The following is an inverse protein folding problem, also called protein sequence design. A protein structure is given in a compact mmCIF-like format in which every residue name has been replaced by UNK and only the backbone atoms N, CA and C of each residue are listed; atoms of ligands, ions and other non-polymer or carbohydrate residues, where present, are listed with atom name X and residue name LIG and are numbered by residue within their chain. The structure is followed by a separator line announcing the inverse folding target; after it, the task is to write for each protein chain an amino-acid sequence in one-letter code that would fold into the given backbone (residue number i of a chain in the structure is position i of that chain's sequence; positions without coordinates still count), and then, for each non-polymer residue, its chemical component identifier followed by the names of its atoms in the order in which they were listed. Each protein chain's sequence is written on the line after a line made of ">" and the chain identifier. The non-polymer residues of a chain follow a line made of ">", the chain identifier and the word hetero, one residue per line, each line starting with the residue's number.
data_IF_791759026735
#
_entry.id   IF_791759026735
#
_cell.length_a   1.000
_cell.length_b   1.000
_cell.length_c   1.000
_cell.angle_alpha   90.00
_cell.angle_beta   90.00
_cell.angle_gamma   90.00
#
_symmetry.space_group_name_H-M   'P 1'
#
loop_
_entity.id
_entity.type
_entity.pdbx_description
1 polymer ?
#
# COMPACT_ATOMS: atom_id res chain seq x y z
N UNK A 1 -34.93 14.60 -74.25
CA UNK A 1 -33.78 12.76 -74.09
C UNK A 1 -32.55 13.33 -74.03
N UNK A 2 -31.81 13.56 -75.03
CA UNK A 2 -30.40 13.70 -75.09
C UNK A 2 -30.11 14.76 -73.23
N UNK A 3 -30.77 15.54 -73.15
CA UNK A 3 -30.29 16.51 -71.70
C UNK A 3 -30.59 15.51 -71.11
N UNK A 4 -31.30 14.78 -70.40
CA UNK A 4 -31.85 13.87 -69.61
C UNK A 4 -30.51 12.88 -70.06
N UNK A 5 -29.96 12.33 -70.44
CA UNK A 5 -28.79 11.08 -70.73
C UNK A 5 -27.92 11.97 -69.97
N UNK A 6 -27.30 13.42 -70.26
CA UNK A 6 -26.50 13.75 -69.85
C UNK A 6 -26.28 14.53 -68.43
N UNK A 7 -27.12 14.81 -68.04
CA UNK A 7 -27.35 14.69 -66.53
C UNK A 7 -27.25 13.70 -65.80
N UNK A 8 -28.03 12.78 -66.24
CA UNK A 8 -27.70 11.35 -65.52
C UNK A 8 -26.56 10.61 -65.39
N UNK A 9 -25.84 10.79 -67.06
CA UNK A 9 -24.08 9.98 -66.45
C UNK A 9 -23.25 11.22 -65.85
N UNK A 10 -23.47 12.62 -65.43
CA UNK A 10 -23.28 13.35 -64.65
C UNK A 10 -22.99 12.73 -63.48
N UNK A 11 -24.22 12.72 -62.66
CA UNK A 11 -24.32 12.26 -61.47
C UNK A 11 -23.93 10.82 -61.42
N UNK A 12 -24.05 9.89 -61.90
CA UNK A 12 -23.31 8.64 -62.32
C UNK A 12 -21.97 8.67 -61.64
N UNK A 13 -21.38 9.47 -62.59
CA UNK A 13 -20.11 9.93 -62.42
C UNK A 13 -19.35 10.42 -61.02
N UNK A 14 -20.02 11.38 -60.32
CA UNK A 14 -20.13 12.41 -59.15
C UNK A 14 -20.33 11.01 -58.16
N UNK A 15 -21.05 10.15 -58.18
CA UNK A 15 -21.35 9.36 -56.90
C UNK A 15 -20.16 8.05 -57.46
N UNK A 16 -20.02 7.70 -58.79
CA UNK A 16 -18.80 7.02 -58.76
C UNK A 16 -17.50 7.21 -58.28
N UNK A 17 -17.17 8.39 -58.23
CA UNK A 17 -15.84 9.41 -57.59
C UNK A 17 -16.07 9.39 -56.04
N UNK A 18 -17.23 9.69 -55.45
CA UNK A 18 -17.42 9.56 -54.24
C UNK A 18 -17.10 8.19 -53.46
N UNK A 19 -17.86 7.32 -54.09
CA UNK A 19 -17.59 5.73 -53.85
C UNK A 19 -16.24 5.44 -53.87
N UNK A 20 -15.41 5.58 -54.95
CA UNK A 20 -14.33 5.57 -55.34
C UNK A 20 -13.15 6.23 -53.73
N UNK A 21 -13.89 7.78 -53.44
CA UNK A 21 -12.88 8.03 -52.29
C UNK A 21 -13.11 7.66 -50.84
N UNK A 22 -14.19 7.17 -50.64
CA UNK A 22 -14.79 6.82 -49.21
C UNK A 22 -14.00 5.45 -49.42
N UNK A 23 -14.15 4.55 -50.98
CA UNK A 23 -13.41 2.88 -50.31
C UNK A 23 -11.86 3.05 -50.45
N UNK A 24 -11.27 4.30 -50.97
CA UNK A 24 -9.64 4.35 -50.25
C UNK A 24 -9.66 4.99 -48.97
N UNK A 25 -10.32 5.84 -48.65
CA UNK A 25 -10.35 6.48 -47.29
C UNK A 25 -10.50 5.21 -46.29
N UNK A 26 -11.54 4.30 -46.20
CA UNK A 26 -11.97 2.99 -45.89
C UNK A 26 -10.99 2.27 -45.83
N UNK A 27 -9.99 1.97 -46.58
CA UNK A 27 -8.78 1.13 -47.07
C UNK A 27 -7.76 1.55 -46.12
N UNK A 28 -7.42 3.41 -46.56
CA UNK A 28 -6.34 3.30 -45.42
C UNK A 28 -6.36 3.27 -43.66
N UNK A 29 -7.80 3.54 -43.23
CA UNK A 29 -8.28 3.40 -41.87
C UNK A 29 -8.22 2.37 -41.42
N UNK A 30 -9.03 1.64 -42.03
CA UNK A 30 -8.62 -0.16 -41.81
C UNK A 30 -7.01 -0.90 -41.54
N UNK A 31 -6.43 -0.16 -42.74
CA UNK A 31 -5.24 -0.64 -42.64
C UNK A 31 -4.67 -0.28 -41.59
N UNK A 32 -4.24 1.33 -41.14
CA UNK A 32 -4.00 2.27 -40.08
C UNK A 32 -4.48 1.36 -38.56
N UNK A 33 -5.84 0.97 -38.56
CA UNK A 33 -6.55 0.24 -37.52
C UNK A 33 -6.16 -1.09 -37.48
N UNK A 34 -5.56 -2.24 -38.77
CA UNK A 34 -4.94 -3.29 -38.46
C UNK A 34 -3.92 -3.25 -38.18
N UNK A 35 -3.21 -2.38 -38.58
CA UNK A 35 -1.51 -2.15 -38.43
C UNK A 35 -1.34 -2.11 -36.97
N UNK A 36 -2.05 -1.22 -36.26
CA UNK A 36 -1.78 -0.87 -35.25
C UNK A 36 -3.18 -2.01 -33.82
N UNK A 37 -4.02 -2.97 -34.41
CA UNK A 37 -4.04 -3.48 -33.75
C UNK A 37 -3.36 -5.17 -34.14
N UNK A 38 -2.89 -5.23 -34.90
CA UNK A 38 -2.00 -6.17 -34.86
C UNK A 38 -0.27 -6.09 -34.96
N UNK A 39 0.14 -4.90 -34.21
CA UNK A 39 1.35 -4.78 -33.45
C UNK A 39 0.88 -4.25 -32.26
N UNK A 40 -0.53 -4.27 -31.77
CA UNK A 40 -1.20 -3.72 -30.15
C UNK A 40 -2.31 -4.72 -30.02
N UNK A 41 -1.61 -5.94 -30.07
CA UNK A 41 -2.28 -7.32 -29.76
C UNK A 41 -3.61 -6.64 -28.61
N UNK A 42 -4.71 -7.08 -29.28
CA UNK A 42 -6.14 -7.11 -28.88
C UNK A 42 -6.49 -7.93 -27.62
N UNK A 43 -5.29 -9.03 -27.68
CA UNK A 43 -5.45 -10.39 -26.91
C UNK A 43 -4.16 -9.48 -25.21
N UNK A 44 -3.63 -8.85 -25.99
CA UNK A 44 -2.61 -8.01 -24.56
C UNK A 44 -3.61 -7.24 -24.25
N UNK A 45 -4.04 -6.18 -24.96
CA UNK A 45 -5.00 -5.45 -24.01
C UNK A 45 -5.83 -5.87 -22.54
N UNK A 46 -6.64 -6.85 -23.26
CA UNK A 46 -7.30 -7.64 -22.31
C UNK A 46 -6.53 -8.40 -21.56
N UNK A 47 -5.37 -9.47 -21.86
CA UNK A 47 -4.70 -10.19 -20.88
C UNK A 47 -4.02 -9.07 -20.18
N UNK A 48 -3.61 -7.74 -20.11
CA UNK A 48 -2.99 -6.62 -19.36
C UNK A 48 -4.01 -6.03 -18.66
N UNK A 49 -5.19 -5.80 -19.05
CA UNK A 49 -6.40 -5.63 -18.31
C UNK A 49 -6.67 -6.57 -16.97
N UNK A 50 -6.63 -7.73 -17.44
CA UNK A 50 -7.34 -9.13 -16.49
C UNK A 50 -5.87 -9.05 -15.69
N UNK A 51 -4.72 -9.03 -15.64
CA UNK A 51 -3.52 -9.09 -15.06
C UNK A 51 -3.66 -8.12 -14.04
N UNK A 52 -4.39 -6.97 -14.35
CA UNK A 52 -4.15 -5.62 -13.20
C UNK A 52 -5.42 -5.52 -12.31
N UNK A 53 -6.36 -6.08 -12.75
CA UNK A 53 -7.20 -6.65 -11.95
C UNK A 53 -7.04 -8.20 -11.10
N UNK A 54 -6.08 -8.55 -11.51
CA UNK A 54 -5.53 -9.91 -10.31
C UNK A 54 -4.79 -8.95 -9.32
N UNK A 55 -3.62 -8.47 -10.02
CA UNK A 55 -3.18 -7.65 -9.20
C UNK A 55 -3.57 -6.73 -8.03
N UNK A 56 -4.97 -5.78 -8.50
CA UNK A 56 -5.25 -4.87 -7.51
C UNK A 56 -6.00 -6.02 -6.48
N UNK A 57 -6.78 -7.37 -7.09
CA UNK A 57 -7.31 -7.74 -6.16
C UNK A 57 -5.71 -8.48 -4.83
N UNK A 58 -4.79 -8.96 -5.40
CA UNK A 58 -3.79 -9.44 -4.55
C UNK A 58 -3.06 -8.58 -3.67
N UNK A 59 -2.86 -6.71 -4.07
CA UNK A 59 -2.52 -5.92 -3.39
C UNK A 59 -4.18 -5.59 -2.01
N UNK A 60 -5.25 -5.75 -2.51
CA UNK A 60 -6.39 -5.38 -1.39
C UNK A 60 -6.23 -6.85 -0.25
N UNK A 61 -5.68 -7.97 -0.89
CA UNK A 61 -5.65 -8.55 0.81
C UNK A 61 -4.64 -8.41 1.06
N UNK A 62 -3.56 -8.13 0.65
CA UNK A 62 -1.95 -8.00 0.90
C UNK A 62 -2.09 -6.74 2.07
N UNK A 63 -3.09 -5.67 1.47
CA UNK A 63 -3.22 -4.40 2.18
C UNK A 63 -4.01 -4.79 3.77
N UNK A 64 -5.14 -5.90 3.60
CA UNK A 64 -5.99 -6.66 4.39
C UNK A 64 -5.28 -7.10 5.70
N UNK A 65 -4.38 -7.91 5.00
CA UNK A 65 -3.33 -8.36 5.89
C UNK A 65 -2.43 -8.11 6.55
N UNK A 66 -1.93 -6.48 6.13
CA UNK A 66 -0.87 -5.67 6.84
C UNK A 66 -2.01 -5.05 7.90
N UNK A 67 -2.83 -4.42 7.43
CA UNK A 67 -3.85 -3.65 8.37
C UNK A 67 -3.84 -4.59 9.94
N UNK A 68 -4.59 -5.64 9.40
CA UNK A 68 -4.73 -6.62 10.36
C UNK A 68 -3.34 -6.77 11.18
N UNK A 69 -2.27 -6.99 11.10
CA UNK A 69 -0.92 -7.07 11.40
C UNK A 69 -0.60 -6.13 12.40
N UNK A 70 -0.79 -4.99 11.57
CA UNK A 70 -0.86 -3.67 12.19
C UNK A 70 -1.26 -3.56 13.50
N UNK A 71 -2.61 -3.72 13.54
CA UNK A 71 -3.51 -4.19 14.74
C UNK A 71 -3.22 -4.74 15.75
N UNK A 72 -2.66 -5.73 15.57
CA UNK A 72 -2.00 -6.89 16.36
C UNK A 72 -0.84 -6.51 17.54
N UNK A 73 0.20 -5.60 16.06
CA UNK A 73 1.48 -4.47 16.36
C UNK A 73 0.90 -3.99 17.57
N UNK A 74 -0.24 -3.01 17.18
CA UNK A 74 -0.94 -1.84 18.35
C UNK A 74 -1.01 -2.49 19.58
N UNK A 75 -2.00 -3.47 19.34
CA UNK A 75 -2.33 -4.25 20.80
C UNK A 75 -1.25 -4.71 21.39
N UNK A 76 -0.32 -5.05 21.61
CA UNK A 76 0.74 -5.71 21.56
C UNK A 76 1.90 -4.41 22.25
N UNK A 77 2.08 -3.46 21.72
CA UNK A 77 2.75 -2.33 21.81
C UNK A 77 1.98 -1.61 23.28
N UNK A 78 0.86 -1.52 23.21
CA UNK A 78 0.11 -0.83 24.37
C UNK A 78 0.28 -1.29 25.69
N UNK A 79 0.27 -2.51 26.03
CA UNK A 79 0.69 -3.65 27.10
C UNK A 79 2.14 -3.55 27.14
N UNK A 80 2.87 -3.35 26.09
CA UNK A 80 4.27 -3.63 26.39
C UNK A 80 4.49 -2.48 27.47
N UNK A 81 5.98 -3.54 28.14
CA UNK A 81 7.00 -1.94 29.10
C UNK A 81 7.79 -1.68 27.93
N UNK A 82 7.65 -0.74 27.95
CA UNK A 82 8.63 0.32 27.15
C UNK A 82 8.72 2.23 28.31
N UNK A 83 8.55 2.30 29.29
CA UNK A 83 9.33 3.39 30.29
C UNK A 83 9.50 1.99 31.13
N UNK A 84 11.11 2.08 30.61
CA UNK A 84 12.13 2.06 31.92
C UNK A 84 13.05 3.25 32.47
N UNK A 85 13.00 3.17 33.56
CA UNK A 85 13.50 4.12 34.86
C UNK A 85 14.51 3.47 35.80
N UNK A 86 15.41 3.99 35.63
CA UNK A 86 16.70 3.40 36.79
C UNK A 86 17.08 4.77 38.11
N UNK A 87 16.83 4.49 38.80
CA UNK A 87 17.47 5.38 39.63
C UNK A 87 18.62 4.95 41.22
N UNK A 88 19.54 5.34 41.10
CA UNK A 88 20.65 4.61 41.95
C UNK A 88 20.26 6.10 43.38
N UNK A 89 20.35 5.69 44.75
CA UNK A 89 19.93 6.36 45.72
C UNK A 89 20.72 5.67 46.70
N UNK A 90 21.49 6.48 48.02
CA UNK A 90 22.01 5.66 49.03
C UNK A 90 21.00 5.80 50.26
N UNK A 91 20.36 4.74 50.94
CA UNK A 91 19.21 5.51 51.81
C UNK A 91 20.18 5.44 53.25
N UNK A 92 21.07 5.33 53.40
CA UNK A 92 21.99 5.51 54.66
C UNK A 92 22.78 6.57 55.09
N UNK A 93 23.21 7.62 53.98
CA UNK A 93 24.16 8.74 53.70
C UNK A 93 25.32 8.51 54.11
N UNK A 94 26.17 8.70 54.67
CA UNK A 94 27.22 9.11 54.90
C UNK A 94 28.22 7.42 54.63
N UNK A 95 27.14 6.48 55.33
CA UNK A 95 27.59 4.99 55.53
C UNK A 95 27.26 4.33 54.60
N UNK A 96 27.59 3.70 53.49
CA UNK A 96 27.16 3.16 52.37
C UNK A 96 27.55 3.94 50.86
N UNK A 97 27.76 3.31 50.10
CA UNK A 97 27.92 3.86 48.57
C UNK A 97 26.52 3.81 48.00
N UNK A 98 25.95 4.15 47.03
CA UNK A 98 24.80 4.52 45.87
C UNK A 98 24.67 2.88 45.97
N UNK A 99 24.66 1.98 45.97
CA UNK A 99 24.41 0.73 45.74
C UNK A 99 22.66 0.20 45.84
N UNK A 100 21.96 1.25 46.62
CA UNK A 100 20.68 0.95 46.53
C UNK A 100 19.80 1.33 44.94
N UNK A 101 18.92 0.68 44.76
CA UNK A 101 18.32 1.29 43.26
C UNK A 101 16.96 0.83 43.31
N UNK A 102 16.10 1.11 42.59
CA UNK A 102 14.79 1.28 42.37
C UNK A 102 14.61 1.64 40.54
N UNK A 103 14.01 0.14 40.02
CA UNK A 103 13.89 -0.03 38.66
C UNK A 103 12.32 0.61 38.64
N UNK A 104 11.50 1.43 37.87
CA UNK A 104 10.40 1.31 37.06
C UNK A 104 10.07 0.40 35.72
N UNK A 105 9.28 -0.22 35.47
CA UNK A 105 9.03 -0.65 34.19
C UNK A 105 7.53 -0.87 34.19
N UNK A 106 7.10 0.31 33.01
CA UNK A 106 5.51 0.72 32.90
C UNK A 106 5.64 0.71 31.53
N UNK A 107 3.94 0.68 30.95
CA UNK A 107 3.21 0.56 30.20
C UNK A 107 3.17 1.80 29.79
N UNK A 108 2.15 1.54 28.23
CA UNK A 108 1.78 2.94 27.70
C UNK A 108 0.82 3.46 28.84
N UNK A 109 0.10 2.61 29.55
CA UNK A 109 -0.51 3.31 30.29
C UNK A 109 0.00 4.20 31.70
N UNK A 110 0.83 3.60 31.68
CA UNK A 110 1.73 4.24 32.96
C UNK A 110 1.60 2.82 34.38
N UNK A 111 1.12 1.59 33.59
CA UNK A 111 0.47 0.12 34.66
C UNK A 111 1.90 -0.55 34.68
N UNK A 112 2.15 -1.66 35.29
CA UNK A 112 3.53 -1.95 35.56
C UNK A 112 3.93 -2.51 36.71
N UNK A 113 5.44 -2.71 37.08
CA UNK A 113 5.79 -2.90 38.60
C UNK A 113 7.11 -2.11 38.82
N UNK A 114 7.24 -2.22 39.88
CA UNK A 114 8.61 -1.27 40.64
C UNK A 114 9.49 -2.16 41.82
N UNK A 115 10.51 -2.35 41.14
CA UNK A 115 11.71 -3.35 41.83
C UNK A 115 12.30 -2.31 42.89
N UNK A 116 12.79 -2.84 44.12
CA UNK A 116 13.66 -1.60 44.20
C UNK A 116 14.42 -2.87 45.41
N UNK A 117 16.03 -2.62 45.15
CA UNK A 117 16.69 -3.37 46.35
C UNK A 117 17.31 -2.00 47.01
N UNK A 118 17.74 -2.85 48.08
CA UNK A 118 18.00 -1.67 49.61
C UNK A 118 19.48 -3.08 49.69
N UNK A 119 20.49 -2.56 49.76
CA UNK A 119 21.71 -3.06 50.13
C UNK A 119 21.78 -2.22 51.98
N UNK A 120 21.84 -3.35 52.59
CA UNK A 120 22.25 -2.94 53.99
C UNK A 120 23.34 -4.04 54.80
N UNK A 121 24.25 -3.98 55.07
CA UNK A 121 25.38 -4.93 55.73
C UNK A 121 25.47 -5.56 55.93
N UNK A 122 23.92 -6.41 55.69
CA UNK A 122 23.86 -7.39 56.58
C UNK A 122 22.76 -8.68 55.37
N UNK A 123 21.68 -7.93 55.10
CA UNK A 123 20.70 -8.62 53.93
C UNK A 123 20.37 -7.85 52.70
N UNK A 124 20.49 -8.61 51.72
CA UNK A 124 19.96 -8.04 50.39
C UNK A 124 18.58 -8.66 50.46
N UNK A 125 17.91 -7.30 50.46
CA UNK A 125 16.27 -7.04 50.17
C UNK A 125 15.84 -6.56 49.02
N UNK A 126 14.80 -7.21 48.27
CA UNK A 126 14.80 -6.81 46.73
C UNK A 126 12.64 -6.77 47.35
N UNK A 127 12.18 -5.16 47.31
CA UNK A 127 10.80 -5.39 47.33
C UNK A 127 10.10 -4.93 46.26
N UNK A 128 9.17 -5.95 45.67
CA UNK A 128 8.57 -5.63 44.22
C UNK A 128 7.19 -4.64 44.51
N UNK A 129 6.85 -3.86 43.98
CA UNK A 129 5.49 -3.29 44.35
C UNK A 129 4.80 -2.75 42.75
N UNK A 130 3.77 -4.09 42.66
CA UNK A 130 2.41 -3.67 41.63
C UNK A 130 1.70 -2.57 41.88
#
# INVERSE_FOLDING_TARGET
>A
MQIIIITLLIIIAILASLSLFLFFYYMRINKAINVFLEKGNVKDAREVLFSQIEKTKEIELTLKDTIDNIRSLEDISRVSLQKIGIVRFNPFGDMGGNQSFAIAMLDGNNDGFVVSSLLDLLLNKVLLQM
#
